data_IF_617372740524
#
_entry.id   IF_617372740524
#
_cell.length_a   1.000
_cell.length_b   1.000
_cell.length_c   1.000
_cell.angle_alpha   90.00
_cell.angle_beta   90.00
_cell.angle_gamma   90.00
#
_symmetry.space_group_name_H-M   'P 1'
#
loop_
_entity.id
_entity.type
_entity.pdbx_description
1 polymer ?
#
# COMPACT_ATOMS: atom_id res chain seq x y z
N UNK A 1 15.24 0.12 2.93
CA UNK A 1 14.27 0.78 1.73
C UNK A 1 13.35 1.96 2.12
N UNK A 2 12.29 1.22 3.43
CA UNK A 2 11.14 1.92 3.51
C UNK A 2 11.60 3.48 4.01
N UNK A 3 12.65 3.70 4.57
CA UNK A 3 13.19 4.73 5.34
C UNK A 3 13.30 6.09 4.40
N UNK A 4 13.77 5.39 3.02
CA UNK A 4 14.03 6.59 1.58
C UNK A 4 12.74 7.08 1.35
N UNK A 5 11.71 6.45 1.42
CA UNK A 5 10.45 6.87 0.96
C UNK A 5 9.70 7.95 2.29
N UNK A 6 10.11 7.82 3.37
CA UNK A 6 9.56 8.40 4.34
C UNK A 6 9.50 10.47 3.89
N UNK A 7 10.78 10.88 3.28
CA UNK A 7 10.24 11.98 2.71
C UNK A 7 9.16 12.26 1.27
N UNK A 8 8.77 11.26 0.63
CA UNK A 8 7.91 11.66 0.07
C UNK A 8 6.14 12.01 0.59
N UNK A 9 5.92 12.06 1.62
CA UNK A 9 4.70 11.98 2.16
C UNK A 9 3.47 11.72 1.39
N UNK A 10 3.66 10.17 1.35
CA UNK A 10 2.61 9.66 0.52
C UNK A 10 1.17 9.30 1.83
N UNK A 11 0.01 9.72 1.26
CA UNK A 11 -0.90 9.66 2.18
C UNK A 11 -1.46 8.35 2.64
N UNK A 12 -0.97 7.14 1.61
CA UNK A 12 -1.19 5.66 2.25
C UNK A 12 0.67 5.01 1.82
N UNK A 13 0.39 3.77 3.23
CA UNK A 13 1.43 3.07 2.50
C UNK A 13 0.94 1.56 2.38
N UNK A 14 0.79 0.62 1.66
CA UNK A 14 0.21 -0.34 1.05
C UNK A 14 1.36 -1.80 1.31
N UNK A 15 0.83 -2.72 2.42
CA UNK A 15 1.76 -3.71 1.84
C UNK A 15 1.38 -5.12 1.47
N UNK A 16 1.66 -5.96 1.11
CA UNK A 16 1.36 -7.14 0.28
C UNK A 16 2.61 -7.95 0.14
N UNK A 17 2.07 -9.55 0.20
CA UNK A 17 2.84 -10.53 0.09
C UNK A 17 2.83 -10.44 -1.94
N UNK A 18 4.02 -11.15 -2.21
CA UNK A 18 4.44 -11.40 -3.95
C UNK A 18 3.09 -12.62 -4.39
N UNK A 19 1.93 -12.59 -4.06
CA UNK A 19 0.95 -13.42 -4.09
C UNK A 19 0.00 -12.14 -5.20
N UNK A 20 -0.11 -12.98 -6.44
CA UNK A 20 -0.91 -12.35 -7.33
C UNK A 20 -2.23 -11.68 -7.22
N UNK A 21 -2.88 -12.87 -6.71
CA UNK A 21 -4.53 -13.09 -6.67
C UNK A 21 -4.77 -14.20 -5.33
N UNK A 22 -4.77 -15.08 -5.44
CA UNK A 22 -5.12 -16.58 -4.85
C UNK A 22 -4.02 -17.36 -4.72
N UNK A 23 -3.36 -18.17 -3.30
CA UNK A 23 -2.52 -19.16 -3.63
C UNK A 23 -2.90 -20.21 -4.66
N UNK A 24 -3.76 -20.47 -5.10
CA UNK A 24 -4.31 -21.32 -5.84
C UNK A 24 -3.64 -20.85 -7.17
N UNK A 25 -4.21 -19.56 -7.55
CA UNK A 25 -3.44 -19.36 -9.00
C UNK A 25 -1.98 -18.41 -9.18
N UNK A 26 -1.21 -18.74 -7.96
CA UNK A 26 0.11 -18.04 -8.37
C UNK A 26 1.03 -19.14 -9.35
N UNK A 27 1.96 -18.74 -9.92
CA UNK A 27 2.74 -19.54 -10.80
C UNK A 27 3.79 -20.05 -10.07
N UNK A 28 4.16 -21.24 -10.77
CA UNK A 28 5.56 -21.84 -10.16
C UNK A 28 6.37 -21.25 -9.55
N UNK A 29 7.14 -20.31 -10.21
CA UNK A 29 7.97 -18.98 -9.96
C UNK A 29 7.93 -17.97 -8.98
N UNK A 30 6.84 -17.74 -9.39
CA UNK A 30 6.24 -17.13 -7.86
C UNK A 30 6.26 -17.77 -6.22
N UNK A 31 5.94 -19.01 -6.64
CA UNK A 31 6.18 -20.07 -4.98
C UNK A 31 7.25 -20.71 -4.80
N UNK A 32 7.86 -19.81 -3.84
CA UNK A 32 8.72 -19.89 -2.81
C UNK A 32 8.41 -21.20 -1.86
N UNK A 33 8.45 -22.57 -2.44
CA UNK A 33 7.86 -23.56 -1.60
C UNK A 33 8.59 -24.24 -0.40
N UNK A 34 9.22 -23.08 -0.30
CA UNK A 34 10.17 -22.92 1.65
C UNK A 34 9.66 -21.88 2.36
N UNK A 35 8.81 -21.16 2.03
CA UNK A 35 7.96 -20.11 2.75
C UNK A 35 6.48 -19.85 2.87
N UNK A 36 6.52 -20.43 3.85
CA UNK A 36 4.62 -20.27 3.98
C UNK A 36 3.95 -18.79 3.52
N UNK A 37 3.06 -19.10 3.25
CA UNK A 37 1.92 -17.60 3.47
C UNK A 37 2.25 -16.97 4.67
N UNK A 38 1.55 -17.29 5.54
CA UNK A 38 1.96 -16.72 7.17
C UNK A 38 3.50 -16.42 7.05
N UNK A 39 4.30 -16.62 6.85
CA UNK A 39 6.41 -16.29 6.70
C UNK A 39 5.75 -14.82 5.54
N UNK A 40 5.45 -14.92 4.85
CA UNK A 40 4.45 -14.01 4.04
C UNK A 40 4.17 -12.92 4.27
N UNK A 41 3.09 -12.61 5.56
CA UNK A 41 2.04 -11.96 5.72
C UNK A 41 2.65 -11.52 7.01
N UNK A 42 3.45 -12.03 7.66
CA UNK A 42 4.71 -11.80 9.16
C UNK A 42 5.37 -11.05 8.51
N UNK A 43 6.04 -11.07 7.41
CA UNK A 43 6.86 -9.54 6.72
C UNK A 43 6.02 -8.68 6.25
N UNK A 44 4.68 -8.58 6.02
CA UNK A 44 4.15 -7.38 5.75
C UNK A 44 3.79 -6.31 6.95
N UNK A 45 3.04 -7.47 8.08
CA UNK A 45 3.44 -6.87 9.25
C UNK A 45 4.49 -6.09 9.99
N UNK A 46 5.51 -6.83 9.53
CA UNK A 46 7.02 -6.19 9.98
C UNK A 46 7.11 -4.46 9.39
N UNK A 47 7.35 -5.06 7.95
CA UNK A 47 7.36 -3.90 7.28
C UNK A 47 6.16 -2.63 7.39
N UNK A 48 4.96 -2.91 7.98
CA UNK A 48 3.83 -1.84 8.14
C UNK A 48 4.38 -1.49 9.86
N UNK A 49 5.02 -2.24 10.97
CA UNK A 49 5.35 -1.90 12.01
C UNK A 49 6.34 -0.79 11.85
N UNK A 50 7.62 -1.05 10.67
CA UNK A 50 8.85 -0.57 10.60
C UNK A 50 8.09 1.00 9.81
N UNK A 51 7.22 1.01 8.89
CA UNK A 51 6.97 2.36 8.00
C UNK A 51 6.38 3.12 9.55
N UNK A 52 5.60 2.86 10.15
CA UNK A 52 4.58 3.55 11.54
C UNK A 52 5.50 4.28 12.66
N UNK A 53 6.93 3.45 12.98
CA UNK A 53 7.71 3.72 13.56
C UNK A 53 8.51 5.16 12.87
N UNK A 54 8.62 4.62 11.35
CA UNK A 54 9.70 5.72 10.77
C UNK A 54 8.83 7.16 10.50
N UNK A 55 7.74 7.04 9.84
CA UNK A 55 6.56 7.90 9.95
C UNK A 55 6.09 8.89 11.46
N UNK A 56 6.41 8.03 12.64
CA UNK A 56 6.64 8.28 13.67
C UNK A 56 6.99 8.94 14.55
N UNK A 57 8.24 8.95 14.29
CA UNK A 57 9.46 9.07 14.50
C UNK A 57 9.81 10.13 14.33
N UNK A 58 9.70 10.47 13.04
CA UNK A 58 10.11 12.43 12.44
C UNK A 58 8.73 13.35 13.39
N UNK A 59 8.10 12.83 14.13
CA UNK A 59 7.07 13.95 14.80
C UNK A 59 7.98 14.30 16.47
N UNK A 60 9.11 13.77 16.42
CA UNK A 60 10.06 14.24 17.67
C UNK A 60 11.22 14.72 17.03
N UNK A 61 11.22 15.48 15.78
CA UNK A 61 12.72 16.03 15.55
C UNK A 61 12.73 17.71 16.20
N UNK A 62 13.17 17.75 17.58
CA UNK A 62 13.99 18.71 18.75
C UNK A 62 14.54 19.97 18.01
N UNK A 63 14.21 20.13 16.21
CA UNK A 63 14.43 21.14 15.84
C UNK A 63 13.86 22.17 14.91
N UNK A 64 12.62 22.46 15.03
CA UNK A 64 11.75 23.22 14.05
C UNK A 64 11.30 24.10 15.04
N UNK A 65 11.74 24.40 16.57
CA UNK A 65 11.32 25.28 17.52
C UNK A 65 11.80 26.52 17.34
N UNK A 66 12.02 27.21 16.30
CA UNK A 66 12.89 28.46 15.73
C UNK A 66 11.83 28.91 14.68
N UNK A 67 11.53 30.46 15.05
CA UNK A 67 10.52 31.32 14.33
C UNK A 67 9.83 31.07 13.13
N UNK A 68 8.68 31.31 13.95
CA UNK A 68 7.67 32.37 14.28
C UNK A 68 6.70 33.19 14.86
N UNK A 69 6.45 33.57 15.72
CA UNK A 69 5.48 34.69 16.20
C UNK A 69 4.47 34.71 15.57
N UNK A 70 3.41 34.94 16.19
CA UNK A 70 2.05 35.76 15.53
C UNK A 70 1.68 35.46 14.29
N UNK A 71 1.48 34.42 13.99
CA UNK A 71 0.02 34.32 13.56
C UNK A 71 -1.00 32.85 13.88
N UNK A 72 -2.02 32.89 14.47
CA UNK A 72 -3.25 32.03 14.85
C UNK A 72 -3.50 31.30 13.01
N UNK A 73 -2.38 30.83 12.19
CA UNK A 73 -3.14 29.72 11.25
C UNK A 73 -2.96 28.34 11.87
N UNK A 74 -4.11 27.51 10.93
CA UNK A 74 -4.34 26.46 12.38
C UNK A 74 -2.92 25.24 11.66
N UNK A 75 -2.20 24.62 12.44
CA UNK A 75 -0.84 24.40 12.33
C UNK A 75 -1.16 22.91 11.49
N UNK A 76 -0.50 23.11 10.63
CA UNK A 76 -1.02 22.06 9.41
C UNK A 76 -1.14 20.39 10.16
N UNK A 77 -2.79 19.94 9.74
CA UNK A 77 -2.86 19.17 10.76
C UNK A 77 -1.74 17.43 10.08
N UNK A 78 -1.20 17.19 11.01
CA UNK A 78 0.11 16.34 10.74
C UNK A 78 -0.11 15.34 9.80
N UNK A 79 -0.35 15.31 8.92
CA UNK A 79 -0.83 14.08 7.96
C UNK A 79 -0.20 12.74 8.34
N UNK A 80 -0.57 12.09 9.19
CA UNK A 80 0.02 10.26 9.53
C UNK A 80 -0.25 9.64 8.16
N UNK A 81 0.63 9.35 7.28
CA UNK A 81 0.25 8.22 6.40
C UNK A 81 -0.22 7.03 7.31
N UNK A 82 -1.53 6.41 6.28
CA UNK A 82 -2.47 5.43 6.69
C UNK A 82 -1.67 4.07 6.39
N UNK A 83 -1.47 3.62 6.91
CA UNK A 83 -0.73 1.61 6.85
C UNK A 83 -1.33 0.70 6.99
N UNK A 84 -1.73 -0.13 5.83
CA UNK A 84 -2.33 -1.33 5.58
C UNK A 84 -1.47 -2.43 4.89
N UNK A 85 -2.17 -3.53 5.53
CA UNK A 85 -1.66 -5.08 4.94
C UNK A 85 -2.56 -5.70 4.29
N UNK A 86 -2.26 -6.28 3.29
CA UNK A 86 -3.27 -7.39 2.17
C UNK A 86 -2.70 -8.28 1.74
N UNK A 87 -3.45 -9.28 1.63
CA UNK A 87 -3.03 -11.01 1.95
C UNK A 87 -2.82 -10.84 0.10
N UNK A 88 -2.58 -10.14 -1.19
CA UNK A 88 -2.56 -9.93 -2.44
C UNK A 88 -2.31 -9.16 -3.11
N UNK A 89 -1.55 -8.81 -4.35
CA UNK A 89 -1.43 -7.56 -4.96
C UNK A 89 -2.85 -7.10 -5.64
N UNK A 90 -3.65 -8.42 -6.05
CA UNK A 90 -4.86 -7.83 -6.18
C UNK A 90 -5.94 -6.93 -5.72
N UNK A 91 -5.86 -7.46 -4.15
CA UNK A 91 -6.29 -6.96 -3.42
C UNK A 91 -6.31 -4.94 -2.63
N UNK A 92 -4.73 -5.93 -2.73
CA UNK A 92 -4.44 -4.19 -2.42
C UNK A 92 -5.08 -3.13 -3.65
N UNK A 93 -4.53 -3.54 -5.18
CA UNK A 93 -4.68 -2.74 -6.36
C UNK A 93 -6.31 -2.86 -6.19
N UNK A 94 -7.01 -3.59 -6.19
CA UNK A 94 -8.60 -3.21 -6.13
C UNK A 94 -9.16 -2.01 -5.13
N UNK A 95 -8.19 -2.16 -4.14
CA UNK A 95 -8.06 -1.03 -2.82
C UNK A 95 -8.10 0.43 -3.20
N UNK A 96 -6.77 0.08 -3.55
CA UNK A 96 -6.34 2.20 -4.11
C UNK A 96 -7.32 2.45 -5.30
N UNK A 97 -7.74 1.56 -6.37
CA UNK A 97 -8.58 2.08 -7.30
C UNK A 97 -9.91 2.09 -7.13
N UNK A 98 -10.50 1.51 -5.97
CA UNK A 98 -12.27 1.80 -5.42
C UNK A 98 -13.26 1.78 -6.93
N UNK A 99 -12.60 0.79 -8.06
CA UNK A 99 -13.68 0.70 -8.93
C UNK A 99 -13.56 1.53 -9.51
N UNK A 100 -12.28 2.42 -9.94
CA UNK A 100 -12.14 3.18 -10.98
C UNK A 100 -11.67 3.23 -12.21
N UNK A 101 -11.15 2.00 -11.93
CA UNK A 101 -9.99 1.01 -13.16
C UNK A 101 -10.79 -0.33 -13.24
N UNK A 102 -11.48 -0.35 -15.07
CA UNK A 102 -12.53 -1.20 -15.14
C UNK A 102 -11.47 -2.55 -15.24
N UNK A 103 -10.30 -2.93 -15.57
CA UNK A 103 -9.66 -3.86 -15.32
C UNK A 103 -9.67 -4.88 -14.10
N UNK A 104 -9.53 -4.21 -13.25
CA UNK A 104 -9.35 -3.87 -11.43
C UNK A 104 -11.11 -5.10 -11.00
N UNK A 105 -11.73 -3.97 -11.34
CA UNK A 105 -13.21 -3.83 -10.98
C UNK A 105 -13.93 -5.20 -11.54
N UNK A 106 -13.40 -5.99 -12.10
CA UNK A 106 -13.97 -7.12 -12.67
C UNK A 106 -14.70 -7.85 -11.57
N UNK A 107 -16.04 -8.11 -11.21
CA UNK A 107 -17.08 -9.13 -10.63
C UNK A 107 -16.58 -10.58 -10.47
N UNK A 108 -15.78 -11.14 -11.48
CA UNK A 108 -15.48 -12.32 -11.88
C UNK A 108 -14.30 -12.49 -10.59
N UNK A 109 -13.58 -11.47 -10.55
CA UNK A 109 -11.93 -11.52 -9.37
C UNK A 109 -12.54 -11.69 -8.06
N UNK A 110 -12.66 -12.43 -7.65
CA UNK A 110 -12.80 -12.93 -6.73
C UNK A 110 -12.16 -12.84 -5.21
N UNK A 111 -12.15 -11.66 -4.83
CA UNK A 111 -11.29 -11.22 -3.68
C UNK A 111 -11.68 -11.38 -2.13
N UNK A 112 -10.81 -11.76 -1.13
CA UNK A 112 -10.95 -11.54 0.16
C UNK A 112 -12.05 -10.10 0.50
N UNK A 113 -13.13 -10.13 0.97
CA UNK A 113 -13.49 -9.07 1.76
C UNK A 113 -12.83 -8.07 2.36
N UNK A 114 -12.22 -6.87 2.34
CA UNK A 114 -11.28 -6.02 3.15
C UNK A 114 -12.34 -5.61 4.21
N UNK A 115 -11.93 -5.86 5.64
CA UNK A 115 -12.46 -4.86 6.70
C UNK A 115 -13.42 -3.55 6.69
N UNK A 116 -14.25 -3.92 7.28
CA UNK A 116 -15.07 -2.74 7.02
C UNK A 116 -14.33 -0.96 7.60
N UNK A 117 -13.48 -1.64 8.52
CA UNK A 117 -12.44 -0.09 8.89
C UNK A 117 -11.46 0.12 7.77
N UNK A 118 -10.76 -0.63 7.10
CA UNK A 118 -10.06 -0.57 5.89
C UNK A 118 -10.61 0.39 4.96
N UNK A 119 -11.77 -0.71 4.83
CA UNK A 119 -13.14 -0.11 3.45
C UNK A 119 -13.36 1.38 3.70
N UNK A 120 -13.36 2.27 5.16
CA UNK A 120 -13.68 3.40 5.36
C UNK A 120 -12.26 4.42 5.16
N UNK A 121 -11.18 3.80 5.27
CA UNK A 121 -10.26 4.64 4.88
C UNK A 121 -10.35 4.82 3.47
N UNK A 122 -10.94 4.02 2.57
CA UNK A 122 -10.52 4.85 0.84
C UNK A 122 -11.86 5.47 0.75
N UNK A 123 -12.24 6.03 1.73
CA UNK A 123 -13.41 7.14 1.05
C UNK A 123 -12.72 8.86 0.10
N UNK A 124 -11.25 8.98 0.91
CA UNK A 124 -10.46 9.68 0.58
C UNK A 124 -10.06 9.42 -1.02
N UNK A 125 -9.79 8.10 -1.30
CA UNK A 125 -9.51 7.64 -2.27
C UNK A 125 -10.57 7.55 -3.77
N UNK A 126 -11.98 7.50 -3.21
CA UNK A 126 -13.06 7.71 -3.70
C UNK A 126 -13.44 9.01 -4.51
N UNK A 127 -13.20 10.11 -3.87
CA UNK A 127 -13.05 11.20 -3.75
C UNK A 127 -11.60 11.77 -4.32
N UNK A 128 -10.66 11.57 -4.42
CA UNK A 128 -9.51 11.82 -5.15
C UNK A 128 -9.74 12.07 -6.75
N UNK A 129 -9.42 13.10 -7.36
CA UNK A 129 -9.57 13.26 -8.98
C UNK A 129 -8.35 12.37 -9.51
N UNK A 130 -7.51 12.10 -9.27
CA UNK A 130 -6.21 11.35 -9.73
C UNK A 130 -5.52 10.25 -7.84
N UNK A 131 -5.11 9.47 -8.69
CA UNK A 131 -4.09 8.49 -7.51
C UNK A 131 -2.71 8.26 -7.76
N UNK A 132 -1.51 8.13 -7.81
CA UNK A 132 -0.58 8.51 -8.09
C UNK A 132 0.05 7.16 -6.81
N UNK A 133 0.74 5.94 -7.85
CA UNK A 133 0.90 4.78 -6.89
C UNK A 133 2.47 4.32 -7.45
N UNK A 134 3.27 4.11 -6.04
CA UNK A 134 4.24 3.66 -5.74
C UNK A 134 4.38 2.39 -6.26
N UNK A 135 4.88 1.22 -7.14
CA UNK A 135 4.89 0.05 -6.31
C UNK A 135 6.73 -0.46 -5.87
N UNK A 136 6.63 -1.19 -5.04
CA UNK A 136 8.04 -1.57 -4.70
C UNK A 136 8.57 -2.55 -4.34
N UNK A 137 9.54 -3.02 -3.93
CA UNK A 137 10.02 -4.16 -2.84
C UNK A 137 10.86 -5.48 -3.82
N UNK A 138 9.84 -5.63 -4.91
CA UNK A 138 11.01 -6.60 -5.51
C UNK A 138 9.93 -6.89 -7.09
N UNK A 139 11.06 -7.59 -7.74
CA UNK A 139 10.87 -7.28 -8.99
C UNK A 139 9.55 -8.36 -9.50
N UNK A 140 9.43 -9.53 -8.50
CA UNK A 140 8.18 -10.32 -8.52
C UNK A 140 6.78 -9.84 -8.56
N UNK A 141 7.04 -8.74 -7.15
CA UNK A 141 5.59 -7.27 -6.87
C UNK A 141 5.46 -6.60 -8.18
N UNK A 142 6.18 -6.45 -8.79
CA UNK A 142 6.52 -5.57 -9.79
C UNK A 142 5.48 -6.11 -10.96
N UNK A 143 6.14 -7.04 -11.62
CA UNK A 143 5.45 -7.92 -12.25
C UNK A 143 4.39 -8.44 -12.17
N UNK A 144 3.73 -8.84 -10.95
CA UNK A 144 2.92 -9.33 -10.47
C UNK A 144 1.76 -8.09 -10.95
N UNK A 145 2.18 -6.97 -10.25
CA UNK A 145 1.21 -5.61 -10.07
C UNK A 145 0.68 -5.20 -11.66
N UNK A 146 1.68 -5.38 -13.13
CA UNK A 146 1.48 -5.23 -14.32
C UNK A 146 1.05 -6.15 -14.73
N UNK A 147 0.96 -7.74 -14.39
CA UNK A 147 -0.27 -8.65 -14.76
C UNK A 147 -1.84 -8.49 -14.86
N UNK A 148 -2.14 -7.62 -14.04
CA UNK A 148 -3.23 -6.71 -13.60
C UNK A 148 -3.45 -5.44 -14.54
N UNK A 149 -2.34 -4.35 -14.15
CA UNK A 149 -3.05 -3.10 -14.79
C UNK A 149 -2.58 -3.34 -16.56
N UNK A 150 -1.82 -4.05 -17.03
CA UNK A 150 -1.79 -3.96 -18.53
C UNK A 150 -1.70 -5.56 -18.71
N UNK A 151 -2.62 -5.96 -18.34
CA UNK A 151 -2.29 -7.61 -19.15
C UNK A 151 -1.99 -7.63 -20.74
N UNK A 152 -2.02 -7.07 -21.77
CA UNK A 152 -1.82 -6.73 -23.06
C UNK A 152 0.01 -6.70 -23.35
N UNK A 153 0.57 -6.17 -22.19
CA UNK A 153 1.54 -6.18 -22.28
C UNK A 153 2.84 -7.20 -21.85
N UNK A 154 1.79 -7.82 -21.13
CA UNK A 154 2.62 -9.31 -20.10
C UNK A 154 2.40 -10.48 -20.98
N UNK A 155 2.00 -10.22 -22.20
CA UNK A 155 1.79 -11.44 -23.59
C UNK A 155 3.07 -11.92 -23.75
#
# INVERSE_FOLDING_TARGET
MLKLLVPYHFDFAVFCPNITETIATCNADQQNFNVSVENMLTRCLDNQQSWRLLTGQRQKQPGDELLISACSLPLVAERQSDSLVFPCILSALQWITQGRDSILADPGKRVIPVKPSIAAKASSLRDATEIHVLIAGSLHLVGGALKHLDPVSAS
#
